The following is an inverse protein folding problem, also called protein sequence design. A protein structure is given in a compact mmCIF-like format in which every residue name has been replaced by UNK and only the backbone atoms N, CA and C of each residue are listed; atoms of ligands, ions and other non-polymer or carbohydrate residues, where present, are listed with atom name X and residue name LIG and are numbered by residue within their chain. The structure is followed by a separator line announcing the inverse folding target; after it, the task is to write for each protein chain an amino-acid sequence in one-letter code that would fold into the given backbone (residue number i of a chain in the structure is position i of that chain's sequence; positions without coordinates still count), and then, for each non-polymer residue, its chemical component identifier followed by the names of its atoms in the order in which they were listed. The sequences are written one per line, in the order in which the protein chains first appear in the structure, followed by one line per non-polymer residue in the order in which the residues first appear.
data_IF_316647722424
#
_entry.id   IF_316647722424
#
_cell.length_a   1.000
_cell.length_b   1.000
_cell.length_c   1.000
_cell.angle_alpha   90.00
_cell.angle_beta   90.00
_cell.angle_gamma   90.00
#
_symmetry.space_group_name_H-M   'P 1'
#
loop_
_entity.id
_entity.type
_entity.pdbx_description
1 polymer ?
#
# COMPACT_ATOMS: atom_id res chain seq x y z
N UNK A 1 -0.61 -11.32 28.35
CA UNK A 1 0.61 -10.82 27.36
C UNK A 1 0.14 -10.69 26.47
N UNK A 2 0.67 -9.93 25.68
CA UNK A 2 0.28 -8.85 23.95
C UNK A 2 0.61 -10.15 23.08
N UNK A 3 -0.47 -9.79 22.03
CA UNK A 3 -0.49 -10.93 21.03
C UNK A 3 0.52 -10.49 19.99
N UNK A 4 1.42 -11.04 19.41
CA UNK A 4 2.47 -10.35 18.40
C UNK A 4 1.37 -10.74 16.80
N UNK A 5 0.75 -9.52 16.39
CA UNK A 5 -0.45 -9.75 14.72
C UNK A 5 0.41 -10.08 13.86
N UNK A 6 1.68 -9.42 14.07
CA UNK A 6 3.02 -9.48 13.05
C UNK A 6 3.48 -10.72 12.80
N UNK A 7 3.51 -11.72 13.47
CA UNK A 7 3.66 -12.85 13.95
C UNK A 7 2.89 -13.98 12.88
N UNK A 8 1.55 -13.51 12.50
CA UNK A 8 0.78 -14.76 11.26
C UNK A 8 0.78 -13.24 10.47
N UNK A 9 1.13 -13.68 9.07
CA UNK A 9 1.12 -13.13 7.82
C UNK A 9 1.63 -12.13 7.79
N UNK A 10 2.44 -11.63 8.62
CA UNK A 10 2.94 -10.09 8.51
C UNK A 10 1.35 -9.01 9.22
N UNK A 11 0.59 -9.54 9.72
CA UNK A 11 -0.16 -8.70 9.88
C UNK A 11 -1.45 -8.61 8.88
N UNK A 12 -0.86 -9.08 7.67
CA UNK A 12 -1.66 -8.79 6.52
C UNK A 12 -1.10 -7.75 6.00
N UNK A 13 -0.21 -6.82 6.94
CA UNK A 13 0.43 -5.56 5.99
C UNK A 13 1.52 -6.41 4.70
N UNK A 14 1.00 -5.46 3.37
CA UNK A 14 1.80 -5.38 2.54
C UNK A 14 3.19 -5.38 2.25
N UNK A 15 4.14 -4.73 3.14
CA UNK A 15 5.62 -4.54 3.62
C UNK A 15 5.65 -4.22 4.67
N UNK A 16 5.55 -3.75 5.77
CA UNK A 16 6.50 -3.61 6.91
C UNK A 16 5.18 -3.49 7.91
N UNK A 17 5.56 -4.14 8.92
CA UNK A 17 4.75 -4.56 10.13
C UNK A 17 5.16 -4.44 11.32
N UNK A 18 4.70 -3.52 12.17
CA UNK A 18 5.32 -3.13 13.43
C UNK A 18 4.14 -3.86 14.69
N UNK A 19 4.60 -4.40 15.24
CA UNK A 19 3.75 -4.93 16.77
C UNK A 19 3.84 -3.70 17.87
N UNK A 20 2.89 -3.41 18.21
CA UNK A 20 2.45 -2.84 19.47
C UNK A 20 1.62 -3.15 20.25
N UNK A 21 1.58 -2.25 21.74
CA UNK A 21 0.80 -3.19 22.49
C UNK A 21 -0.38 -2.93 22.62
N UNK A 22 -1.33 -4.09 22.20
CA UNK A 22 -2.55 -4.15 22.34
C UNK A 22 -3.17 -3.70 20.93
N UNK A 23 -2.20 -3.75 19.77
CA UNK A 23 -2.29 -3.84 18.43
C UNK A 23 -1.34 -3.64 17.31
N UNK A 24 -1.23 -3.76 15.98
CA UNK A 24 0.27 -3.10 14.93
C UNK A 24 -0.01 -2.98 14.39
N UNK A 25 0.48 -1.63 13.13
CA UNK A 25 0.65 -0.60 12.36
C UNK A 25 1.27 -1.26 11.34
N UNK A 26 0.91 -1.61 10.17
CA UNK A 26 1.86 -1.43 9.08
C UNK A 26 2.50 -0.11 8.58
N UNK A 27 3.46 -0.06 7.93
CA UNK A 27 4.41 1.29 7.19
C UNK A 27 4.66 0.58 5.90
N UNK A 28 5.20 1.61 5.31
CA UNK A 28 5.73 1.54 3.87
C UNK A 28 7.06 2.13 3.43
N UNK A 29 8.07 1.12 3.06
CA UNK A 29 9.55 1.60 2.66
C UNK A 29 9.23 2.79 1.61
N UNK A 30 10.70 3.66 1.44
CA UNK A 30 10.72 4.44 0.51
C UNK A 30 10.30 4.06 -0.97
N UNK A 31 9.51 5.34 -1.80
CA UNK A 31 8.77 5.31 -2.69
C UNK A 31 7.48 4.70 -2.94
N UNK A 32 7.00 4.64 -1.56
CA UNK A 32 5.39 4.23 -1.13
C UNK A 32 4.77 4.49 -0.13
N UNK A 33 3.55 4.93 -0.25
CA UNK A 33 2.66 5.49 0.48
C UNK A 33 1.97 4.30 1.41
N UNK A 34 1.47 4.78 2.60
CA UNK A 34 0.67 3.28 2.97
C UNK A 34 -0.91 4.14 2.59
N UNK A 35 -1.97 3.62 2.37
CA UNK A 35 -3.54 3.49 2.09
C UNK A 35 -4.34 3.47 2.70
N UNK A 36 -4.32 4.80 3.50
CA UNK A 36 -4.89 5.40 5.37
C UNK A 36 -6.57 6.19 4.62
N UNK A 37 -6.93 6.68 4.02
CA UNK A 37 -7.95 6.84 4.04
C UNK A 37 -8.30 7.49 2.50
N UNK A 38 -10.01 8.04 2.26
CA UNK A 38 -10.46 8.30 1.17
C UNK A 38 -10.15 10.47 1.08
N UNK A 39 -8.53 10.52 0.57
CA UNK A 39 -8.12 11.70 0.38
C UNK A 39 -6.48 12.06 0.86
N UNK A 40 -5.30 11.67 -0.15
CA UNK A 40 -5.57 12.26 -2.01
C UNK A 40 -4.37 11.69 -2.15
N UNK A 41 -4.87 10.89 -2.70
CA UNK A 41 -3.89 10.11 -4.27
C UNK A 41 -5.05 10.26 -5.25
N UNK A 42 -5.27 11.16 -5.82
CA UNK A 42 -6.41 10.75 -7.47
C UNK A 42 -6.23 9.51 -8.11
N UNK A 43 -5.87 8.85 -7.94
CA UNK A 43 -6.01 7.28 -8.56
C UNK A 43 -6.60 7.28 -9.06
N UNK A 44 -7.05 7.60 -10.05
CA UNK A 44 -8.18 7.01 -11.45
C UNK A 44 -7.61 5.67 -12.21
N UNK A 45 -7.72 4.59 -11.76
CA UNK A 45 -7.73 3.48 -12.82
C UNK A 45 -8.05 3.58 -13.92
N UNK A 46 -7.23 3.80 -15.23
CA UNK A 46 -7.98 4.00 -16.59
C UNK A 46 -8.17 2.50 -17.03
N UNK A 47 -9.65 2.42 -17.27
CA UNK A 47 -10.08 1.15 -17.73
C UNK A 47 -8.83 0.56 -19.32
N UNK A 48 -7.41 0.05 -18.83
CA UNK A 48 -6.54 -0.73 -20.05
C UNK A 48 -5.29 -0.04 -19.67
N UNK A 49 -4.57 0.40 -18.28
CA UNK A 49 -3.02 0.54 -18.05
C UNK A 49 -2.83 -0.61 -17.71
N UNK A 50 -1.62 -1.43 -18.11
CA UNK A 50 -0.66 -2.23 -17.60
C UNK A 50 0.49 -1.90 -16.79
N UNK A 51 0.37 -1.75 -15.95
CA UNK A 51 1.08 -2.19 -14.93
C UNK A 51 -0.14 -2.55 -14.20
N UNK A 52 0.04 -4.18 -13.56
CA UNK A 52 -1.31 -4.92 -12.68
C UNK A 52 -2.14 -5.39 -13.94
N UNK A 53 -2.13 -6.46 -14.39
CA UNK A 53 -2.86 -7.57 -14.33
C UNK A 53 -3.07 -8.51 -13.35
N UNK A 54 -3.67 -8.31 -12.43
CA UNK A 54 -3.75 -9.01 -11.39
C UNK A 54 -5.20 -9.21 -10.11
N UNK A 55 -5.95 -7.92 -10.16
CA UNK A 55 -6.89 -8.12 -8.95
C UNK A 55 -6.48 -7.46 -7.75
N UNK A 56 -6.14 -6.47 -7.48
CA UNK A 56 -5.45 -6.36 -6.60
C UNK A 56 -6.27 -5.42 -5.70
N UNK A 57 -6.66 -6.47 -4.18
CA UNK A 57 -7.53 -6.28 -2.92
C UNK A 57 -6.91 -5.12 -2.37
N UNK A 58 -6.93 -3.53 -2.58
CA UNK A 58 -6.11 -2.49 -1.60
C UNK A 58 -6.80 -2.84 -0.66
N UNK A 59 -6.17 -3.55 0.72
CA UNK A 59 -6.76 -3.08 1.94
C UNK A 59 -6.20 -1.73 2.98
N UNK A 60 -6.97 -1.52 3.09
CA UNK A 60 -7.14 -0.02 3.84
C UNK A 60 -5.61 -0.12 5.22
N UNK A 61 -4.98 0.58 5.53
CA UNK A 61 -3.80 0.59 6.20
C UNK A 61 -3.42 -0.70 5.94
N UNK A 62 -3.27 -1.61 4.94
CA UNK A 62 -2.25 -2.85 4.47
C UNK A 62 -1.57 -2.64 3.64
N UNK A 63 -2.09 -1.71 3.00
CA UNK A 63 -1.59 -2.01 1.13
C UNK A 63 -1.06 -0.38 0.99
N UNK A 64 0.50 -1.30 0.02
CA UNK A 64 1.48 0.27 -0.20
C UNK A 64 1.56 0.61 -1.74
N UNK A 65 1.10 1.99 -1.63
CA UNK A 65 1.07 2.67 -2.86
C UNK A 65 2.74 2.99 -3.49
N UNK A 66 3.07 2.86 -4.72
CA UNK A 66 3.87 3.90 -5.27
C UNK A 66 3.30 5.40 -5.29
N UNK A 67 4.49 6.13 -4.69
CA UNK A 67 4.31 7.83 -5.39
C UNK A 67 4.31 8.18 -6.86
N UNK A 68 5.27 7.22 -7.35
CA UNK A 68 5.78 7.85 -8.97
C UNK A 68 4.40 7.91 -10.11
N UNK A 69 3.01 7.82 -9.45
CA UNK A 69 1.77 7.57 -10.60
C UNK A 69 1.75 9.46 -10.25
N UNK A 70 2.35 9.95 -9.39
CA UNK A 70 1.81 11.96 -9.13
C UNK A 70 2.52 12.26 -9.80
N UNK A 71 4.00 12.76 -10.52
CA UNK A 71 5.09 13.24 -11.28
C UNK A 71 4.83 13.18 -12.47
N UNK A 72 4.25 13.95 -13.17
CA UNK A 72 3.63 14.56 -14.73
C UNK A 72 3.44 13.32 -15.56
N UNK A 73 2.63 14.12 -16.85
CA UNK A 73 1.83 13.91 -17.87
C UNK A 73 2.70 13.44 -18.69
N UNK A 74 3.99 12.65 -18.45
CA UNK A 74 4.98 12.50 -19.69
C UNK A 74 6.54 11.68 -19.38
N UNK A 75 5.59 10.22 -18.77
CA UNK A 75 6.79 8.82 -18.50
C UNK A 75 6.42 7.93 -19.53
N UNK A 76 6.12 7.93 -20.56
CA UNK A 76 6.74 6.77 -21.66
C UNK A 76 7.20 5.31 -21.53
N UNK A 77 6.68 4.35 -21.72
CA UNK A 77 7.41 3.04 -21.66
C UNK A 77 8.64 3.37 -22.25
N UNK A 78 9.88 2.73 -21.78
CA UNK A 78 10.83 2.16 -22.76
C UNK A 78 11.11 0.92 -22.08
#
# INVERSE_FOLDING_TARGET
TDADECSSGNGGCSQNCTNTVGSYECSCGDGYELYIENGQGGYSIASGETGDVAGDVLHLNHSCIREFVLVNSLHMCL
#
